data_IF_618182592380
#
_entry.id   IF_618182592380
#
_cell.length_a   1.000
_cell.length_b   1.000
_cell.length_c   1.000
_cell.angle_alpha   90.00
_cell.angle_beta   90.00
_cell.angle_gamma   90.00
#
_symmetry.space_group_name_H-M   'P 1'
#
loop_
_entity.id
_entity.type
_entity.pdbx_description
1 polymer ?
#
# COMPACT_ATOMS: atom_id res chain seq x y z
N UNK A 1 -37.03 -69.35 6.47
CA UNK A 1 -37.34 -68.80 5.35
C UNK A 1 -36.73 -68.03 4.30
N UNK A 2 -36.95 -68.64 3.11
CA UNK A 2 -36.41 -68.25 1.89
C UNK A 2 -35.83 -67.10 1.70
N UNK A 3 -34.88 -66.70 0.33
CA UNK A 3 -34.64 -67.74 -0.76
C UNK A 3 -34.20 -66.67 -2.09
N UNK A 4 -33.09 -67.48 -2.76
CA UNK A 4 -32.22 -66.99 -4.14
C UNK A 4 -31.64 -65.89 -4.04
N UNK A 5 -30.61 -65.62 -4.41
CA UNK A 5 -29.62 -65.77 -5.63
C UNK A 5 -29.92 -65.42 -7.11
N UNK A 6 -28.29 -64.42 -7.33
CA UNK A 6 -28.29 -64.26 -8.32
C UNK A 6 -28.28 -63.34 -9.51
N UNK A 7 -27.43 -62.28 -10.12
CA UNK A 7 -26.50 -62.60 -10.92
C UNK A 7 -25.83 -61.17 -11.39
N UNK A 8 -24.52 -61.00 -10.99
CA UNK A 8 -23.28 -60.18 -11.33
C UNK A 8 -23.30 -60.39 -13.18
N UNK A 9 -22.64 -60.10 -14.38
CA UNK A 9 -21.81 -58.47 -14.09
C UNK A 9 -21.40 -57.51 -15.43
N UNK A 10 -20.71 -57.05 -15.53
CA UNK A 10 -19.91 -56.32 -16.83
C UNK A 10 -19.72 -55.92 -17.96
N UNK A 11 -19.00 -54.45 -18.02
CA UNK A 11 -18.23 -54.14 -19.02
C UNK A 11 -19.05 -53.16 -20.25
N UNK A 12 -17.88 -51.89 -20.33
CA UNK A 12 -16.71 -51.48 -21.63
C UNK A 12 -17.83 -50.31 -22.77
N UNK A 13 -17.17 -49.41 -22.66
CA UNK A 13 -16.16 -48.92 -23.95
C UNK A 13 -17.02 -48.21 -24.77
N UNK A 14 -17.09 -46.67 -24.93
CA UNK A 14 -17.19 -45.74 -26.56
C UNK A 14 -17.13 -46.96 -28.21
N UNK A 15 -17.71 -46.46 -28.87
CA UNK A 15 -16.81 -44.85 -30.01
C UNK A 15 -18.05 -43.87 -30.91
N UNK A 16 -17.73 -43.02 -31.62
CA UNK A 16 -17.87 -42.25 -32.32
C UNK A 16 -18.33 -42.83 -33.46
N UNK A 17 -19.41 -42.07 -34.46
CA UNK A 17 -18.91 -40.35 -35.37
C UNK A 17 -20.20 -40.52 -36.27
N UNK A 18 -20.29 -39.23 -36.59
CA UNK A 18 -20.87 -38.26 -37.83
C UNK A 18 -21.53 -37.43 -38.00
N UNK A 19 -20.77 -36.77 -39.06
CA UNK A 19 -21.47 -35.38 -39.38
C UNK A 19 -22.69 -35.23 -40.67
N UNK A 20 -23.53 -34.60 -40.62
CA UNK A 20 -24.53 -34.22 -41.50
C UNK A 20 -24.49 -32.44 -41.61
N UNK A 21 -24.34 -32.38 -42.93
CA UNK A 21 -24.25 -30.62 -43.24
C UNK A 21 -25.93 -30.23 -43.60
N UNK A 22 -25.80 -29.21 -43.76
CA UNK A 22 -27.13 -28.80 -44.34
C UNK A 22 -27.31 -26.86 -44.38
N UNK A 23 -26.58 -26.38 -45.74
CA UNK A 23 -26.45 -24.87 -46.14
C UNK A 23 -27.78 -24.65 -46.01
N UNK A 24 -28.32 -23.94 -45.92
CA UNK A 24 -28.83 -22.65 -46.27
C UNK A 24 -28.99 -20.59 -45.64
N UNK A 25 -28.55 -19.60 -46.86
CA UNK A 25 -28.62 -18.44 -46.47
C UNK A 25 -30.12 -17.99 -46.13
N UNK A 26 -29.91 -16.26 -45.38
CA UNK A 26 -30.38 -14.91 -45.71
C UNK A 26 -31.04 -14.57 -44.18
N UNK A 27 -30.01 -13.67 -44.20
CA UNK A 27 -30.46 -12.10 -43.74
C UNK A 27 -31.28 -11.89 -42.71
N UNK A 28 -30.32 -10.83 -41.54
CA UNK A 28 -31.02 -9.10 -41.23
C UNK A 28 -31.25 -9.05 -40.03
N UNK A 29 -30.46 -8.47 -39.61
CA UNK A 29 -30.65 -7.23 -38.30
C UNK A 29 -30.91 -7.65 -36.86
N UNK A 30 -29.83 -6.76 -36.46
CA UNK A 30 -29.76 -5.43 -35.49
C UNK A 30 -30.45 -5.98 -33.75
N UNK A 31 -29.51 -6.60 -33.06
CA UNK A 31 -29.63 -6.48 -31.65
C UNK A 31 -28.17 -6.63 -31.25
N UNK A 32 -27.69 -6.10 -31.25
CA UNK A 32 -26.51 -5.70 -30.37
C UNK A 32 -26.67 -5.66 -28.67
N UNK A 33 -26.50 -6.98 -28.18
CA UNK A 33 -26.69 -6.96 -26.87
C UNK A 33 -25.53 -5.89 -26.81
N UNK A 34 -25.44 -4.83 -25.85
CA UNK A 34 -24.60 -3.98 -25.28
C UNK A 34 -24.23 -5.14 -23.85
N UNK A 35 -23.79 -5.53 -23.78
CA UNK A 35 -22.94 -6.36 -22.26
C UNK A 35 -22.28 -4.90 -22.07
N UNK A 36 -23.40 -4.06 -21.00
CA UNK A 36 -22.30 -2.99 -20.32
C UNK A 36 -21.58 -4.02 -19.16
N UNK A 37 -20.49 -4.29 -19.71
CA UNK A 37 -19.12 -4.62 -18.76
C UNK A 37 -19.18 -3.45 -17.66
N UNK A 38 -19.48 -3.34 -16.41
CA UNK A 38 -19.71 -2.28 -15.86
C UNK A 38 -18.34 -2.48 -14.95
N UNK A 39 -17.47 -1.45 -15.61
CA UNK A 39 -15.92 -0.87 -15.37
C UNK A 39 -16.37 -0.87 -13.92
N UNK A 40 -15.55 -1.58 -13.12
CA UNK A 40 -15.56 -1.06 -11.46
C UNK A 40 -14.85 0.28 -11.69
N UNK A 41 -16.11 1.24 -11.01
CA UNK A 41 -16.06 2.52 -10.77
C UNK A 41 -14.70 2.67 -10.28
N UNK A 42 -14.14 3.70 -11.08
CA UNK A 42 -12.31 3.56 -10.79
C UNK A 42 -12.39 4.39 -9.74
N UNK A 43 -12.06 3.61 -8.47
CA UNK A 43 -11.02 3.95 -7.81
C UNK A 43 -10.28 5.31 -7.71
N UNK A 44 -10.56 6.57 -8.30
CA UNK A 44 -9.30 7.15 -8.31
C UNK A 44 -9.26 7.90 -6.95
N UNK A 45 -7.74 7.88 -6.36
CA UNK A 45 -7.10 8.70 -4.99
C UNK A 45 -7.57 10.13 -5.41
N UNK A 46 -8.26 10.96 -4.47
CA UNK A 46 -8.92 12.10 -4.29
C UNK A 46 -7.93 12.96 -3.42
N UNK A 47 -7.30 13.87 -4.11
CA UNK A 47 -6.49 15.34 -3.61
C UNK A 47 -6.68 16.61 -3.48
N UNK A 48 -6.93 17.27 -2.58
CA UNK A 48 -7.25 18.21 -2.29
C UNK A 48 -6.40 18.88 -3.02
N UNK A 49 -5.25 19.31 -3.15
CA UNK A 49 -4.29 19.79 -3.68
C UNK A 49 -3.00 18.49 -4.32
N UNK A 50 -2.20 18.95 -5.56
CA UNK A 50 -1.51 17.85 -6.18
C UNK A 50 -0.04 17.39 -5.38
N UNK A 51 0.25 16.59 -5.50
CA UNK A 51 1.59 16.16 -4.81
C UNK A 51 2.49 16.37 -5.48
N UNK A 52 3.86 17.24 -5.21
CA UNK A 52 4.72 17.66 -5.85
C UNK A 52 5.47 16.42 -5.89
N UNK A 53 5.78 15.44 -4.81
CA UNK A 53 6.35 13.98 -4.75
C UNK A 53 6.23 13.08 -5.76
N UNK A 54 4.34 12.37 -5.77
CA UNK A 54 4.06 11.14 -6.46
C UNK A 54 3.52 11.96 -7.74
N UNK A 55 3.89 10.73 -8.78
CA UNK A 55 2.98 10.49 -9.55
C UNK A 55 1.91 10.63 -9.74
N UNK A 56 0.88 10.14 -10.69
CA UNK A 56 -0.33 9.98 -10.67
C UNK A 56 -0.53 8.27 -11.01
N UNK A 57 0.47 7.54 -11.03
CA UNK A 57 0.26 5.97 -10.94
C UNK A 57 0.88 5.52 -9.57
N UNK A 58 1.66 6.86 -8.95
CA UNK A 58 2.58 6.12 -7.61
C UNK A 58 1.09 6.03 -6.81
N UNK A 59 0.57 7.27 -6.76
CA UNK A 59 -0.80 7.50 -6.23
C UNK A 59 -1.69 6.35 -5.95
N UNK A 60 -1.86 5.68 -7.16
CA UNK A 60 -3.11 4.56 -7.27
C UNK A 60 -2.51 3.84 -6.75
N UNK A 61 -1.09 3.28 -7.15
CA UNK A 61 -0.46 2.09 -6.65
C UNK A 61 -0.51 2.05 -5.18
N UNK A 62 -0.50 3.57 -4.33
CA UNK A 62 -0.64 3.79 -2.68
C UNK A 62 -2.22 3.46 -2.38
N UNK A 63 -3.02 4.36 -2.83
CA UNK A 63 -4.45 4.04 -2.31
C UNK A 63 -4.91 2.99 -2.49
N UNK A 64 -4.60 2.14 -3.40
CA UNK A 64 -4.68 0.54 -3.21
C UNK A 64 -4.71 -0.01 -2.04
N UNK A 65 -3.17 0.01 -1.39
CA UNK A 65 -2.89 -0.42 -0.13
C UNK A 65 -3.39 0.32 0.78
N UNK A 66 -3.90 1.20 0.93
CA UNK A 66 -4.31 2.58 1.99
C UNK A 66 -5.26 1.32 2.91
N UNK A 67 -5.30 1.63 4.31
CA UNK A 67 -6.50 1.20 5.25
C UNK A 67 -7.76 1.43 4.85
N UNK A 68 -8.98 0.29 5.18
CA UNK A 68 -10.39 0.46 4.96
C UNK A 68 -11.10 1.82 5.04
N UNK A 69 -10.74 2.54 6.60
CA UNK A 69 -11.18 3.14 6.74
C UNK A 69 -10.93 4.93 6.25
N UNK A 70 -9.86 4.79 5.03
CA UNK A 70 -9.33 5.90 4.61
C UNK A 70 -10.34 6.34 3.00
N UNK A 71 -10.67 4.72 2.93
CA UNK A 71 -11.86 5.23 1.42
C UNK A 71 -12.48 6.21 1.80
N UNK A 72 -12.91 6.85 0.39
CA UNK A 72 -13.85 7.99 0.34
C UNK A 72 -13.76 9.50 0.89
N UNK A 73 -12.47 9.02 1.58
CA UNK A 73 -11.93 10.55 2.61
C UNK A 73 -10.62 10.55 1.41
N UNK A 74 -10.58 12.52 1.19
CA UNK A 74 -9.67 12.82 0.16
C UNK A 74 -8.53 13.10 1.12
N UNK A 75 -7.07 12.89 0.15
CA UNK A 75 -6.32 13.39 0.51
C UNK A 75 -5.62 14.46 0.91
N UNK A 76 -5.45 14.96 1.95
CA UNK A 76 -4.90 16.36 2.71
C UNK A 76 -3.68 17.00 3.23
N UNK A 77 -2.85 17.66 2.38
CA UNK A 77 -1.37 17.84 2.43
C UNK A 77 -1.09 18.24 3.74
N UNK A 78 -0.89 17.75 5.08
CA UNK A 78 -0.78 18.46 5.98
C UNK A 78 0.75 19.07 6.50
N UNK A 79 1.31 18.39 6.16
CA UNK A 79 2.92 19.26 6.10
C UNK A 79 3.66 18.24 4.70
N UNK A 80 4.53 19.80 4.77
CA UNK A 80 5.54 19.23 3.39
C UNK A 80 6.42 20.27 3.69
N UNK A 81 7.81 20.08 3.27
CA UNK A 81 9.03 20.49 3.91
C UNK A 81 9.42 22.17 2.99
N UNK A 82 8.77 21.63 1.71
CA UNK A 82 9.04 22.93 1.15
C UNK A 82 7.83 23.87 1.46
N UNK A 83 6.82 23.62 2.25
CA UNK A 83 6.10 24.44 2.92
C UNK A 83 6.20 25.30 4.63
N UNK A 84 6.42 24.11 5.26
CA UNK A 84 6.51 24.28 6.29
C UNK A 84 8.10 24.19 6.86
N UNK A 85 8.75 24.23 6.21
CA UNK A 85 10.68 23.79 6.69
C UNK A 85 10.43 22.45 7.22
N UNK A 86 11.92 22.17 7.13
CA UNK A 86 12.55 20.93 8.05
C UNK A 86 12.69 20.54 9.47
N UNK A 87 11.92 21.46 10.32
CA UNK A 87 12.00 21.15 11.59
C UNK A 87 11.13 19.80 12.12
N UNK A 88 10.89 19.08 12.93
CA UNK A 88 10.42 17.97 13.58
C UNK A 88 9.39 18.15 14.13
N UNK A 89 9.60 19.77 14.65
CA UNK A 89 9.01 20.11 15.92
C UNK A 89 7.72 20.65 15.43
N UNK A 90 8.22 21.56 14.01
CA UNK A 90 6.90 22.02 13.29
C UNK A 90 6.34 20.96 12.78
N UNK A 91 6.53 19.41 12.27
CA UNK A 91 5.92 18.26 11.97
C UNK A 91 5.59 17.83 13.27
N UNK A 92 5.77 17.78 14.55
CA UNK A 92 4.57 17.60 15.54
C UNK A 92 3.54 17.86 15.75
N UNK A 93 3.91 19.45 15.56
CA UNK A 93 2.81 20.13 15.57
C UNK A 93 1.85 20.15 14.77
N UNK A 94 1.77 19.97 13.36
CA UNK A 94 1.08 19.79 12.54
C UNK A 94 0.02 18.13 12.79
N UNK A 95 0.92 17.09 13.46
CA UNK A 95 0.22 16.32 13.84
C UNK A 95 -0.49 15.97 15.15
N UNK A 96 -1.08 17.29 15.37
CA UNK A 96 -1.58 17.57 16.60
C UNK A 96 -3.51 17.50 16.37
N UNK A 97 -3.50 18.46 15.25
CA UNK A 97 -4.77 18.65 14.59
C UNK A 97 -5.48 17.13 14.07
N UNK A 98 -4.82 16.04 14.00
CA UNK A 98 -5.24 15.37 13.20
C UNK A 98 -5.63 13.82 14.18
N UNK A 99 -6.25 12.86 13.54
CA UNK A 99 -7.09 11.69 14.38
C UNK A 99 -7.41 10.83 12.90
N UNK A 100 -6.60 11.02 12.47
CA UNK A 100 -6.61 9.39 11.12
C UNK A 100 -5.06 9.06 11.31
N UNK A 101 -5.21 7.80 10.61
CA UNK A 101 -3.75 7.73 9.35
C UNK A 101 -2.97 8.60 9.04
N UNK A 102 -1.71 8.54 8.55
CA UNK A 102 -1.42 9.84 8.04
C UNK A 102 -0.12 8.91 7.22
N UNK A 103 0.51 9.30 5.95
CA UNK A 103 1.10 8.83 5.35
C UNK A 103 2.23 9.67 4.73
N UNK A 104 3.81 9.29 5.13
CA UNK A 104 4.88 10.15 4.72
C UNK A 104 5.11 9.29 3.64
N UNK A 105 5.69 10.60 2.48
CA UNK A 105 6.38 10.39 1.44
C UNK A 105 7.88 11.16 1.63
N UNK A 106 8.88 10.49 1.18
CA UNK A 106 10.09 10.96 1.52
C UNK A 106 10.69 11.04 -0.34
N UNK A 107 11.27 11.80 -0.52
CA UNK A 107 12.07 11.94 -1.94
C UNK A 107 13.49 12.16 -1.29
N UNK A 108 14.54 11.41 -1.48
CA UNK A 108 15.68 11.47 -1.30
C UNK A 108 16.33 12.13 -2.36
N UNK A 109 17.75 12.69 -1.95
CA UNK A 109 18.43 13.51 -3.31
C UNK A 109 19.04 12.64 -4.28
N UNK A 110 18.60 11.31 -4.22
CA UNK A 110 18.91 10.32 -5.48
C UNK A 110 17.83 10.31 -6.06
N UNK A 111 16.79 11.16 -5.65
CA UNK A 111 15.33 10.88 -6.67
C UNK A 111 14.20 9.78 -6.07
N UNK A 112 14.60 9.48 -5.26
CA UNK A 112 14.17 8.01 -4.65
C UNK A 112 12.74 8.09 -3.50
N UNK A 113 11.03 7.55 -3.78
CA UNK A 113 10.73 7.66 -3.89
C UNK A 113 10.17 6.47 -2.71
N UNK A 114 9.85 6.18 -1.52
CA UNK A 114 9.88 5.53 -0.43
C UNK A 114 8.95 6.42 1.23
N UNK A 115 8.45 5.61 1.85
CA UNK A 115 8.28 6.37 2.93
C UNK A 115 7.50 5.30 3.80
N UNK A 116 6.16 5.81 4.83
CA UNK A 116 5.52 4.74 5.32
C UNK A 116 3.80 5.55 5.88
N UNK A 117 3.32 4.68 5.79
CA UNK A 117 1.60 4.90 6.44
C UNK A 117 1.73 4.64 8.25
N UNK A 118 1.53 5.75 8.27
CA UNK A 118 1.38 5.34 10.03
C UNK A 118 -0.09 4.99 10.19
N UNK A 119 -0.50 4.70 11.36
CA UNK A 119 -1.78 4.07 11.86
C UNK A 119 -2.21 5.44 12.47
N UNK A 120 -1.45 6.13 13.13
CA UNK A 120 -1.79 7.59 13.66
C UNK A 120 -1.14 8.94 13.97
N UNK A 121 -1.42 10.31 13.98
CA UNK A 121 -0.37 10.48 13.86
C UNK A 121 1.33 10.53 14.75
N UNK A 122 1.93 11.18 13.93
CA UNK A 122 3.53 11.61 14.78
C UNK A 122 3.49 12.22 16.03
N UNK A 123 4.10 11.31 17.19
CA UNK A 123 4.25 12.15 18.34
C UNK A 123 5.28 11.72 19.30
N UNK A 124 5.84 12.19 20.15
CA UNK A 124 7.01 12.54 20.98
C UNK A 124 6.21 11.38 22.02
N UNK A 125 7.05 10.59 22.22
CA UNK A 125 7.08 8.96 23.20
C UNK A 125 8.08 8.23 23.88
N UNK A 126 7.98 8.00 24.71
CA UNK A 126 8.45 7.08 25.89
C UNK A 126 8.92 6.07 25.46
N UNK A 127 8.22 5.32 24.38
CA UNK A 127 8.27 3.66 23.92
C UNK A 127 7.49 3.99 22.89
N UNK A 128 7.69 2.48 21.70
CA UNK A 128 6.89 2.16 20.38
C UNK A 128 5.33 2.56 20.25
N UNK A 129 4.87 3.21 19.41
CA UNK A 129 3.49 3.26 19.47
C UNK A 129 2.74 2.84 18.09
N UNK A 130 1.26 2.69 17.72
CA UNK A 130 1.39 2.71 16.80
C UNK A 130 0.41 1.14 16.51
N UNK A 131 -0.37 0.76 15.50
CA UNK A 131 -1.02 -0.61 15.26
C UNK A 131 -0.61 -1.32 14.02
N UNK A 132 -0.67 -2.46 13.94
CA UNK A 132 -0.35 -3.32 12.40
C UNK A 132 -1.06 -2.77 11.14
N UNK A 133 -1.79 -1.74 11.25
CA UNK A 133 -1.71 -0.88 9.99
C UNK A 133 -0.83 -0.09 9.54
N UNK A 134 0.48 -0.14 9.97
CA UNK A 134 1.48 0.68 9.94
C UNK A 134 2.06 -0.39 8.85
N UNK A 135 2.84 0.63 7.29
CA UNK A 135 3.56 -0.44 6.93
C UNK A 135 4.54 0.77 6.35
N UNK A 136 5.64 0.18 5.50
CA UNK A 136 6.35 0.65 5.22
C UNK A 136 6.32 0.54 3.23
N UNK A 137 6.75 1.42 2.26
CA UNK A 137 6.71 1.15 1.05
C UNK A 137 8.00 1.76 0.61
N UNK A 138 8.57 1.31 -0.69
CA UNK A 138 9.44 1.68 -1.90
C UNK A 138 8.92 1.82 -2.91
N UNK A 139 9.49 2.50 -3.79
CA UNK A 139 9.46 2.73 -5.45
C UNK A 139 10.73 2.58 -6.20
N UNK A 140 11.57 1.69 -5.23
CA UNK A 140 13.20 1.26 -5.76
C UNK A 140 12.94 -0.14 -5.30
N UNK A 141 13.56 -0.83 -6.39
CA UNK A 141 13.72 -0.68 -8.00
C UNK A 141 12.15 -0.59 -8.52
N UNK A 142 11.40 -1.36 -8.21
CA UNK A 142 9.84 -1.31 -8.08
C UNK A 142 9.03 -1.10 -6.94
N UNK A 143 7.52 -0.55 -7.25
CA UNK A 143 6.77 -0.42 -6.39
C UNK A 143 6.51 -1.98 -5.23
N UNK A 144 7.05 -1.91 -3.72
CA UNK A 144 6.74 -2.75 -3.00
C UNK A 144 5.82 -2.19 -1.71
N UNK A 145 5.16 -3.00 -1.20
CA UNK A 145 4.28 -2.46 0.39
C UNK A 145 4.83 -3.93 1.05
N UNK A 146 5.12 -3.34 2.50
CA UNK A 146 6.21 -4.06 3.83
C UNK A 146 5.31 -3.69 4.80
N UNK A 147 3.92 -4.90 4.77
CA UNK A 147 3.13 -4.32 6.34
C UNK A 147 3.56 -5.63 7.53
N UNK A 148 2.81 -4.99 8.35
CA UNK A 148 3.55 -5.87 9.65
C UNK A 148 3.09 -7.29 9.29
N UNK A 149 4.64 -7.88 9.80
CA UNK A 149 5.05 -9.33 9.91
C UNK A 149 4.30 -10.24 10.94
N UNK A 150 3.76 -9.84 12.06
CA UNK A 150 3.11 -10.38 13.09
C UNK A 150 4.11 -10.48 14.74
N UNK A 151 5.71 -10.27 13.98
CA UNK A 151 7.09 -10.40 14.56
C UNK A 151 7.14 -9.61 16.42
N UNK A 152 6.90 -8.63 16.41
CA UNK A 152 6.99 -7.90 17.33
C UNK A 152 6.27 -6.57 16.81
N UNK A 153 5.64 -5.07 18.33
CA UNK A 153 4.71 -4.09 18.18
C UNK A 153 5.67 -3.07 18.09
N UNK A 154 6.62 -2.97 17.57
CA UNK A 154 7.66 -1.80 17.61
C UNK A 154 7.49 -0.92 16.04
N UNK A 155 6.24 -0.09 16.23
CA UNK A 155 6.13 0.11 14.96
C UNK A 155 6.26 1.36 14.58
N UNK A 156 6.37 2.66 15.59
CA UNK A 156 6.70 3.59 15.24
C UNK A 156 7.13 3.96 16.82
N UNK A 157 8.22 5.07 16.63
CA UNK A 157 8.77 6.13 17.65
C UNK A 157 8.92 7.20 17.36
N UNK A 158 9.01 8.09 18.04
CA UNK A 158 9.01 9.72 17.93
C UNK A 158 10.05 10.29 19.21
N UNK A 159 10.92 10.88 19.23
CA UNK A 159 11.63 11.45 20.32
C UNK A 159 12.05 13.24 19.39
N UNK A 160 12.23 14.13 20.85
CA UNK A 160 12.80 15.65 20.37
C UNK A 160 13.44 15.63 19.05
N UNK A 161 13.85 14.54 19.01
CA UNK A 161 15.28 14.80 17.68
C UNK A 161 15.04 13.73 16.80
N UNK A 162 14.29 12.78 16.33
CA UNK A 162 14.07 11.61 15.59
C UNK A 162 12.53 11.39 15.60
N UNK A 163 12.42 10.53 14.28
CA UNK A 163 11.19 9.86 14.24
C UNK A 163 11.84 8.44 13.23
N UNK A 164 11.24 7.67 13.63
CA UNK A 164 11.37 6.16 13.51
C UNK A 164 10.52 5.20 13.42
N UNK A 165 10.31 4.09 12.59
CA UNK A 165 9.55 3.27 11.51
C UNK A 165 10.59 1.90 12.06
N UNK A 166 9.72 0.75 12.74
CA UNK A 166 10.12 -0.60 12.78
C UNK A 166 11.49 -1.18 13.16
N UNK A 167 11.30 -1.48 14.75
CA UNK A 167 12.41 -1.77 15.63
C UNK A 167 12.46 -3.24 15.38
N UNK A 168 13.18 -3.76 16.35
CA UNK A 168 13.46 -5.32 16.42
C UNK A 168 14.47 -5.56 16.47
N UNK A 169 16.04 -5.32 15.56
CA UNK A 169 16.96 -5.69 15.23
C UNK A 169 18.30 -5.10 15.05
N UNK A 170 18.31 -4.10 15.92
CA UNK A 170 18.94 -3.14 16.39
C UNK A 170 19.11 -1.57 15.49
N UNK A 171 18.77 -1.67 14.28
CA UNK A 171 18.50 -0.87 13.17
C UNK A 171 16.70 -0.57 13.59
N UNK A 172 16.38 0.73 12.47
CA UNK A 172 15.36 0.90 12.51
C UNK A 172 14.62 0.68 10.63
N UNK A 173 13.55 0.27 10.20
CA UNK A 173 13.43 0.22 9.00
C UNK A 173 13.52 1.31 8.37
N UNK A 174 12.80 2.14 9.09
CA UNK A 174 13.26 4.02 8.45
C UNK A 174 13.31 4.61 9.81
N UNK A 175 14.18 5.83 9.78
CA UNK A 175 14.68 6.94 10.77
C UNK A 175 14.77 7.92 10.18
N UNK A 176 14.23 9.05 10.85
CA UNK A 176 14.75 10.53 10.52
C UNK A 176 15.58 11.52 11.52
N UNK A 177 16.43 12.10 11.11
CA UNK A 177 17.03 13.20 12.05
C UNK A 177 15.72 14.31 12.75
N UNK A 178 16.03 14.89 13.62
CA UNK A 178 14.96 16.49 13.80
C UNK A 178 15.05 17.35 12.86
N UNK A 179 16.18 17.67 12.04
CA UNK A 179 16.32 18.31 11.02
C UNK A 179 15.65 18.08 9.73
N UNK A 180 14.91 16.53 9.90
CA UNK A 180 14.29 16.29 8.74
C UNK A 180 15.33 15.82 7.49
N UNK A 181 16.60 16.22 7.44
CA UNK A 181 17.37 15.83 6.52
C UNK A 181 18.45 14.89 6.17
N UNK A 182 18.80 14.49 7.22
CA UNK A 182 19.17 12.68 7.48
C UNK A 182 18.77 11.77 7.84
N UNK A 183 18.44 10.52 6.88
CA UNK A 183 17.04 9.39 6.83
C UNK A 183 18.74 8.26 6.96
N UNK A 184 17.98 7.32 7.27
CA UNK A 184 18.74 5.75 7.82
C UNK A 184 17.58 5.15 6.99
N UNK A 185 17.83 4.02 6.10
CA UNK A 185 17.02 2.85 6.12
C UNK A 185 17.31 1.37 6.15
N UNK A 186 16.90 0.83 6.91
CA UNK A 186 17.78 -0.50 7.26
C UNK A 186 16.66 -1.72 6.97
N UNK A 187 17.07 -3.38 7.19
CA UNK A 187 16.14 -4.37 6.88
C UNK A 187 15.46 -4.37 8.63
N UNK A 188 14.08 -4.95 8.67
CA UNK A 188 13.78 -4.40 10.50
C UNK A 188 12.52 -5.74 10.15
N UNK A 189 12.66 -6.10 11.31
CA UNK A 189 11.71 -7.49 11.91
C UNK A 189 10.26 -7.27 11.66
N UNK A 190 10.38 -6.30 12.03
CA UNK A 190 8.57 -5.61 11.86
C UNK A 190 7.78 -5.83 10.75
N UNK A 191 8.64 -5.40 9.70
CA UNK A 191 7.79 -5.33 8.59
C UNK A 191 8.54 -6.36 7.68
N UNK A 192 10.02 -6.82 7.86
CA UNK A 192 10.63 -7.82 6.87
C UNK A 192 11.03 -6.77 5.68
N UNK A 193 10.79 -5.97 5.67
CA UNK A 193 11.58 -4.85 4.62
C UNK A 193 12.95 -5.00 4.76
N UNK A 194 13.67 -5.04 3.52
CA UNK A 194 14.57 -4.49 2.76
C UNK A 194 14.87 -3.36 3.09
N UNK A 195 16.62 -2.45 2.63
CA UNK A 195 16.75 -1.13 2.37
C UNK A 195 15.95 -0.36 1.82
N UNK A 196 15.18 0.64 1.84
CA UNK A 196 13.99 1.32 1.20
C UNK A 196 14.64 2.23 0.27
N UNK A 197 15.95 2.87 0.44
CA UNK A 197 16.84 3.92 -0.43
C UNK A 197 17.62 2.68 -1.00
N UNK A 198 18.11 3.48 -1.83
CA UNK A 198 19.88 3.00 -2.26
C UNK A 198 20.54 2.43 -1.68
N UNK A 199 21.00 3.45 -0.19
CA UNK A 199 22.11 3.24 0.35
C UNK A 199 21.16 3.45 2.23
N UNK A 200 22.18 2.75 2.96
CA UNK A 200 21.37 3.08 4.24
C UNK A 200 21.20 4.41 4.83
N UNK A 201 22.42 5.51 4.48
CA UNK A 201 22.23 6.87 4.87
C UNK A 201 21.67 7.25 3.48
N UNK A 202 20.61 8.21 3.79
CA UNK A 202 20.26 9.19 2.29
C UNK A 202 20.18 10.22 3.24
N UNK A 203 20.09 11.41 1.89
CA UNK A 203 19.45 12.95 2.37
C UNK A 203 18.17 13.21 1.85
N UNK A 204 17.45 13.32 2.63
CA UNK A 204 15.79 14.20 2.10
C UNK A 204 16.04 15.18 1.51
N UNK A 205 15.67 15.27 0.15
CA UNK A 205 15.43 16.61 -0.85
C UNK A 205 14.37 16.72 -0.57
N UNK A 206 12.90 16.23 0.00
CA UNK A 206 11.95 16.87 0.35
C UNK A 206 10.93 15.87 1.04
N UNK A 207 9.96 15.88 1.71
CA UNK A 207 8.96 15.33 2.42
C UNK A 207 7.97 16.02 2.11
N UNK A 208 6.17 15.19 2.06
CA UNK A 208 5.18 15.40 2.51
C UNK A 208 4.35 14.46 3.22
N UNK A 209 3.50 14.83 3.95
CA UNK A 209 2.83 13.87 4.97
C UNK A 209 1.13 14.16 4.71
N UNK A 210 0.47 13.28 4.36
CA UNK A 210 -1.39 13.47 4.26
C UNK A 210 -2.14 12.66 4.86
N UNK A 211 -2.68 13.44 5.14
CA UNK A 211 -3.95 12.43 5.94
C UNK A 211 -5.22 12.65 4.99
N UNK A 212 -6.15 11.46 5.97
CA UNK A 212 -7.81 11.49 5.13
C UNK A 212 -8.61 11.90 5.89
N UNK A 213 -9.05 13.22 5.14
CA UNK A 213 -9.84 13.81 6.24
C UNK A 213 -11.13 14.67 4.87
#
# INVERSE_FOLDING_TARGET
MFSRRVKNPENRLTPKYSCITTKEEVNSKHGTSIKAELEPETFKPNLKEPSDLLEADQIEKLAKNLPPRTVGYPWTLVFGTAKHGMSIKTLYRAMQSQDTPVLLVIKDSDGQVFGALASEPFKVSDGFYGTGETFLFTFNPEFEVYKWTGDNMFFMKGDMDSLAFGGGSGEFGLWLDGDLYHGRSHSCKTFGNPMLSKKEDFYVQEIEIWAFE
#
